data_IF_410411475161
#
_entry.id   IF_410411475161
#
_cell.length_a   1.000
_cell.length_b   1.000
_cell.length_c   1.000
_cell.angle_alpha   90.00
_cell.angle_beta   90.00
_cell.angle_gamma   90.00
#
_symmetry.space_group_name_H-M   'P 1'
#
loop_
_entity.id
_entity.type
_entity.pdbx_description
1 polymer ?
#
# COMPACT_ATOMS: atom_id res chain seq x y z
N UNK A 1 -19.29 36.85 -7.97
CA UNK A 1 -20.30 35.34 -8.07
C UNK A 1 -19.29 34.39 -7.76
N UNK A 2 -19.32 34.01 -6.19
CA UNK A 2 -18.69 32.89 -5.83
C UNK A 2 -19.02 31.58 -6.50
N UNK A 3 -18.48 30.78 -6.81
CA UNK A 3 -18.05 29.62 -7.72
C UNK A 3 -18.36 28.41 -6.33
N UNK A 4 -19.33 28.17 -5.92
CA UNK A 4 -19.66 26.78 -5.08
C UNK A 4 -18.67 25.49 -6.05
N UNK A 5 -17.82 24.82 -5.13
CA UNK A 5 -17.18 23.80 -5.49
C UNK A 5 -18.13 22.80 -5.66
N UNK A 6 -17.99 21.16 -6.66
CA UNK A 6 -18.93 20.23 -6.25
C UNK A 6 -18.54 20.01 -4.68
N UNK A 7 -19.18 19.38 -4.16
CA UNK A 7 -18.56 18.69 -2.71
C UNK A 7 -17.94 17.82 -3.39
N UNK A 8 -16.84 17.29 -2.03
CA UNK A 8 -15.90 16.92 -1.82
C UNK A 8 -15.94 15.29 -1.83
N UNK A 9 -15.95 14.14 -2.58
CA UNK A 9 -16.46 12.65 -2.40
C UNK A 9 -15.80 12.04 -1.31
N UNK A 10 -14.76 12.68 -0.67
CA UNK A 10 -14.22 11.42 0.09
C UNK A 10 -14.03 11.47 1.35
N UNK A 11 -14.22 10.78 2.45
CA UNK A 11 -14.40 10.74 3.92
C UNK A 11 -13.41 11.53 4.24
N UNK A 12 -13.83 12.27 5.71
CA UNK A 12 -12.68 12.80 5.97
C UNK A 12 -11.83 12.59 6.83
N UNK A 13 -11.82 10.78 7.31
CA UNK A 13 -11.01 10.29 8.21
C UNK A 13 -10.02 9.17 6.82
N UNK A 14 -9.43 9.28 7.06
CA UNK A 14 -8.28 8.14 5.94
C UNK A 14 -7.37 6.99 6.99
N UNK A 15 -7.17 5.94 6.77
CA UNK A 15 -6.57 5.29 7.52
C UNK A 15 -5.31 5.18 6.82
N UNK A 16 -4.32 5.56 7.44
CA UNK A 16 -2.48 5.56 6.78
C UNK A 16 -2.28 4.38 7.13
N UNK A 17 -1.99 4.25 5.85
CA UNK A 17 -1.42 2.47 5.22
C UNK A 17 -1.88 1.61 6.15
N UNK A 18 -3.31 1.88 5.78
CA UNK A 18 -4.23 0.50 6.11
C UNK A 18 -4.98 0.69 7.05
N UNK A 19 -4.13 0.85 8.43
CA UNK A 19 -4.84 0.46 9.91
C UNK A 19 -3.86 1.43 10.61
N UNK A 20 -2.96 2.32 10.10
CA UNK A 20 -1.98 3.20 10.79
C UNK A 20 -1.14 2.07 11.88
N UNK A 21 -1.13 2.02 13.14
CA UNK A 21 -0.23 1.16 14.00
C UNK A 21 -0.78 -0.22 14.50
N UNK A 22 -1.69 -0.29 13.93
CA UNK A 22 -2.92 -1.73 14.44
C UNK A 22 -2.41 -2.80 13.86
N UNK A 23 -1.87 -2.83 12.92
CA UNK A 23 -1.43 -3.81 12.14
C UNK A 23 -0.65 -3.22 11.04
N UNK A 24 0.38 -4.71 10.22
CA UNK A 24 1.36 -3.90 9.49
C UNK A 24 0.97 -3.25 8.58
N UNK A 25 1.86 -2.13 8.64
CA UNK A 25 1.69 -1.36 7.74
C UNK A 25 1.57 -1.86 6.13
N UNK A 26 0.44 -1.13 4.66
CA UNK A 26 0.75 -1.46 3.55
C UNK A 26 0.34 -3.41 2.98
N UNK A 27 -0.64 -3.45 4.14
CA UNK A 27 -0.49 -4.66 3.79
C UNK A 27 -2.17 -5.30 3.67
N UNK A 28 -2.85 -6.16 3.18
CA UNK A 28 -4.30 -6.59 3.39
C UNK A 28 -4.85 -6.99 4.38
N UNK A 29 -3.83 -7.52 5.40
CA UNK A 29 -4.54 -7.89 6.57
C UNK A 29 -4.83 -6.06 7.34
N UNK A 30 -3.83 -4.67 7.28
CA UNK A 30 -4.12 -3.65 7.72
C UNK A 30 -5.47 -2.98 7.31
N UNK A 31 -5.56 -3.60 5.45
CA UNK A 31 -7.06 -2.78 5.39
C UNK A 31 -8.05 -3.71 6.05
N UNK A 32 -7.83 -4.98 6.10
CA UNK A 32 -9.07 -5.74 6.58
C UNK A 32 -9.46 -4.97 8.56
N UNK A 33 -8.22 -5.00 8.88
CA UNK A 33 -8.47 -4.38 9.83
C UNK A 33 -8.83 -2.67 10.49
N UNK A 34 -8.37 -2.01 9.86
CA UNK A 34 -8.86 -0.86 9.46
C UNK A 34 -10.64 -0.92 8.98
N UNK A 35 -10.68 -1.49 8.51
CA UNK A 35 -12.05 -1.67 7.36
C UNK A 35 -13.28 -2.16 9.00
N UNK A 36 -12.49 -2.84 9.92
CA UNK A 36 -13.03 -3.67 10.71
C UNK A 36 -13.17 -2.09 12.00
N UNK A 37 -12.87 -1.62 11.92
CA UNK A 37 -12.89 -0.02 12.87
C UNK A 37 -13.99 0.85 12.12
N UNK A 38 -14.37 0.94 10.91
CA UNK A 38 -15.17 1.69 10.17
C UNK A 38 -14.35 2.63 9.34
N UNK A 39 -13.15 2.63 8.75
CA UNK A 39 -12.80 2.97 8.42
C UNK A 39 -13.23 2.91 6.80
N UNK A 40 -13.52 3.70 5.80
CA UNK A 40 -13.67 3.74 4.82
C UNK A 40 -13.12 4.47 3.37
N UNK A 41 -11.85 4.88 3.82
CA UNK A 41 -11.04 5.68 2.60
C UNK A 41 -9.52 5.08 3.82
N UNK A 42 -8.43 4.84 2.80
CA UNK A 42 -7.37 3.93 3.38
C UNK A 42 -6.44 5.06 2.13
N UNK A 43 -4.98 4.95 2.68
CA UNK A 43 -3.93 5.65 2.09
C UNK A 43 -3.08 4.34 2.19
N UNK A 44 -2.05 4.57 1.09
CA UNK A 44 -0.98 3.57 1.22
C UNK A 44 0.12 3.94 -0.09
N UNK A 45 1.13 3.49 0.30
CA UNK A 45 1.96 3.72 -0.97
C UNK A 45 2.75 2.79 -2.08
N UNK A 46 2.91 2.97 -2.80
CA UNK A 46 3.44 2.44 -4.38
C UNK A 46 4.39 2.62 -4.57
N UNK A 47 5.19 1.59 -5.24
CA UNK A 47 6.58 2.00 -6.02
C UNK A 47 6.44 0.46 -7.16
N UNK A 48 7.79 -0.12 -7.58
CA UNK A 48 7.66 -0.53 -8.83
C UNK A 48 8.66 -1.75 -7.88
N UNK A 49 8.45 -3.22 -8.72
CA UNK A 49 9.48 -4.07 -8.13
C UNK A 49 9.94 -4.03 -9.42
N UNK A 50 11.54 -4.94 -9.66
CA UNK A 50 12.47 -5.17 -10.67
C UNK A 50 11.70 -4.98 -11.77
N UNK A 51 11.19 -6.04 -11.70
CA UNK A 51 10.16 -6.25 -13.27
C UNK A 51 9.06 -5.29 -13.25
N UNK A 52 8.90 -4.21 -12.77
CA UNK A 52 8.05 -3.41 -13.29
C UNK A 52 6.94 -3.00 -12.06
N UNK A 53 5.98 -4.09 -11.43
CA UNK A 53 4.73 -4.25 -11.03
C UNK A 53 4.66 -3.63 -9.82
N UNK A 54 3.24 -2.88 -9.95
CA UNK A 54 3.01 -1.66 -8.54
C UNK A 54 2.92 -2.69 -7.72
N UNK A 55 3.46 -2.47 -6.21
CA UNK A 55 3.63 -3.28 -5.24
C UNK A 55 3.63 -2.21 -3.53
N UNK A 56 2.74 -2.47 -3.05
CA UNK A 56 2.47 -2.09 -1.30
C UNK A 56 4.03 -2.00 -0.49
N UNK A 57 5.01 -0.41 -0.28
CA UNK A 57 5.85 -0.58 0.50
C UNK A 57 6.09 1.31 0.89
N UNK A 58 5.75 1.34 1.77
CA UNK A 58 6.65 2.69 2.07
C UNK A 58 8.30 3.19 1.58
N UNK A 59 9.02 1.97 2.58
CA UNK A 59 10.45 2.15 2.62
C UNK A 59 11.39 2.09 1.03
N UNK A 60 12.31 2.53 0.52
CA UNK A 60 12.70 1.83 -0.41
C UNK A 60 13.73 0.62 -0.18
N UNK A 61 13.80 0.64 0.75
CA UNK A 61 14.45 -0.81 1.87
C UNK A 61 13.55 -1.89 1.83
N UNK A 62 14.05 -2.91 2.32
CA UNK A 62 12.98 -4.01 2.69
C UNK A 62 13.12 -4.19 3.98
N UNK A 63 14.07 -3.45 4.78
CA UNK A 63 14.78 -4.24 6.06
C UNK A 63 13.55 -3.90 7.62
N UNK A 64 12.88 -2.80 7.08
CA UNK A 64 12.12 -2.12 8.65
C UNK A 64 10.82 -3.26 8.48
N UNK A 65 10.21 -3.54 7.07
CA UNK A 65 8.55 -3.98 7.65
C UNK A 65 8.90 -5.18 7.28
N UNK A 66 9.68 -5.80 6.83
CA UNK A 66 9.92 -7.40 6.15
C UNK A 66 10.65 -8.51 5.98
N UNK A 67 10.54 -9.87 5.94
CA UNK A 67 12.10 -10.19 6.60
C UNK A 67 13.21 -9.99 5.53
N UNK A 68 12.85 -9.52 4.24
CA UNK A 68 14.32 -9.23 3.13
C UNK A 68 15.15 -8.02 3.39
N UNK A 69 16.04 -8.16 3.05
CA UNK A 69 17.12 -6.68 2.95
C UNK A 69 17.44 -6.47 1.85
N UNK A 70 18.32 -4.74 1.86
CA UNK A 70 18.60 -4.06 0.73
C UNK A 70 17.33 -3.49 -0.27
N UNK A 71 17.85 -2.66 -1.24
CA UNK A 71 16.19 -2.36 -2.41
C UNK A 71 14.94 -3.34 -2.49
N UNK A 72 13.90 -2.72 -3.04
CA UNK A 72 13.28 -3.01 -2.97
C UNK A 72 13.15 -3.50 -4.44
N UNK A 73 13.63 -2.20 -5.48
CA UNK A 73 13.40 -2.04 -6.34
C UNK A 73 14.50 -3.04 -7.26
N UNK A 74 15.09 -4.14 -6.62
CA UNK A 74 16.16 -5.02 -6.93
C UNK A 74 15.65 -6.51 -7.12
N UNK A 75 14.66 -6.42 -6.79
CA UNK A 75 13.41 -7.95 -6.50
C UNK A 75 12.50 -7.95 -7.27
N UNK A 76 12.23 -9.10 -8.03
CA UNK A 76 10.98 -9.30 -8.94
C UNK A 76 9.87 -9.48 -8.21
N UNK A 77 9.00 -9.21 -8.31
CA UNK A 77 7.26 -9.33 -8.02
C UNK A 77 7.31 -10.73 -7.22
N UNK A 78 7.55 -11.79 -7.80
CA UNK A 78 7.96 -13.36 -7.43
C UNK A 78 8.71 -13.66 -6.18
N UNK A 79 10.09 -12.73 -6.10
CA UNK A 79 11.04 -12.81 -4.65
C UNK A 79 10.15 -11.75 -3.90
N UNK A 80 9.71 -10.78 -4.53
CA UNK A 80 8.72 -10.24 -3.53
C UNK A 80 7.91 -10.53 -2.62
N UNK A 81 7.09 -11.43 -2.97
CA UNK A 81 5.65 -12.20 -2.76
C UNK A 81 6.16 -13.42 -1.75
N UNK A 82 7.46 -13.81 -1.87
CA UNK A 82 8.31 -14.57 -0.67
C UNK A 82 8.30 -14.41 0.27
N UNK A 83 8.38 -12.88 0.97
CA UNK A 83 9.05 -12.12 1.54
C UNK A 83 7.46 -11.75 2.79
N UNK A 84 8.12 -12.45 4.43
CA UNK A 84 6.67 -11.84 4.81
C UNK A 84 6.83 -10.54 5.46
N UNK A 85 6.37 -10.00 5.63
CA UNK A 85 6.03 -8.20 5.37
C UNK A 85 4.61 -7.66 6.98
N UNK A 86 4.41 -9.06 7.67
CA UNK A 86 4.08 -8.95 9.06
C UNK A 86 4.54 -9.77 10.16
N UNK A 87 5.29 -10.28 10.28
CA UNK A 87 5.73 -10.98 11.57
C UNK A 87 6.83 -9.93 12.66
N UNK A 88 7.43 -8.48 11.52
CA UNK A 88 8.25 -7.55 12.25
C UNK A 88 7.13 -6.93 13.00
N UNK A 89 5.77 -6.89 12.79
CA UNK A 89 4.55 -6.28 13.40
C UNK A 89 4.35 -6.97 14.58
N UNK A 90 3.74 -8.42 14.58
CA UNK A 90 3.20 -9.14 15.52
C UNK A 90 2.97 -10.75 15.28
N UNK A 91 3.54 -11.51 15.97
CA UNK A 91 3.26 -13.15 15.46
C UNK A 91 1.55 -13.76 14.92
N UNK A 92 1.08 -12.61 15.17
CA UNK A 92 -0.67 -13.08 14.73
C UNK A 92 -0.85 -12.39 13.17
N UNK A 93 0.24 -12.00 12.59
CA UNK A 93 0.42 -11.17 10.97
C UNK A 93 1.21 -12.29 9.94
N UNK A 94 1.89 -13.19 10.96
CA UNK A 94 2.81 -13.93 10.71
C UNK A 94 2.41 -14.43 8.73
N UNK A 95 3.93 -14.08 8.09
CA UNK A 95 3.70 -14.58 6.83
C UNK A 95 2.61 -14.13 5.60
N UNK A 96 2.13 -12.73 6.29
CA UNK A 96 1.32 -11.76 5.24
C UNK A 96 2.45 -11.60 4.20
N UNK A 97 1.91 -10.93 3.12
CA UNK A 97 3.24 -10.91 2.54
C UNK A 97 3.01 -9.68 1.70
N UNK A 98 3.73 -8.82 0.78
CA UNK A 98 3.58 -7.44 0.12
C UNK A 98 2.83 -7.86 -1.08
N UNK A 99 1.57 -6.96 -0.73
CA UNK A 99 0.91 -6.70 -1.76
C UNK A 99 0.76 -5.84 -2.75
N UNK A 100 0.04 -6.43 -4.11
CA UNK A 100 0.11 -5.94 -5.04
C UNK A 100 -0.76 -4.87 -5.09
N UNK A 101 -0.81 -3.21 -5.78
CA UNK A 101 -1.76 -2.57 -6.24
C UNK A 101 -2.96 -3.14 -6.69
N UNK A 102 -2.73 -4.14 -7.62
CA UNK A 102 -4.10 -4.81 -7.64
C UNK A 102 -4.84 -5.70 -7.28
N UNK A 103 -4.14 -6.33 -5.92
CA UNK A 103 -4.57 -7.11 -5.25
C UNK A 103 -5.41 -6.25 -4.46
N UNK A 104 -4.90 -4.64 -3.93
CA UNK A 104 -5.68 -3.63 -2.75
C UNK A 104 -6.49 -3.22 -3.44
N UNK A 105 -6.29 -3.09 -4.77
CA UNK A 105 -7.74 -2.77 -5.71
C UNK A 105 -8.79 -3.35 -6.06
N UNK A 106 -8.47 -4.78 -6.07
CA UNK A 106 -9.66 -6.04 -6.20
C UNK A 106 -10.72 -6.03 -4.35
N UNK A 107 -9.49 -5.72 -3.70
CA UNK A 107 -10.29 -5.96 -2.41
C UNK A 107 -11.02 -4.88 -2.10
N UNK A 108 -10.40 -3.38 -2.15
CA UNK A 108 -11.03 -1.79 -1.88
C UNK A 108 -12.90 -1.67 -2.97
N UNK A 109 -12.35 -2.34 -4.04
CA UNK A 109 -13.80 -2.41 -5.14
C UNK A 109 -14.71 -2.92 -4.33
N UNK A 110 -14.21 -4.09 -4.15
CA UNK A 110 -15.29 -5.27 -3.61
C UNK A 110 -15.69 -5.06 -2.42
N UNK A 111 -15.11 -3.82 -1.47
CA UNK A 111 -16.10 -3.61 -0.43
C UNK A 111 -16.68 -2.24 0.01
N UNK A 112 -16.35 -1.70 -1.33
CA UNK A 112 -16.65 -0.08 -1.86
C UNK A 112 -16.25 1.23 -0.75
N UNK A 113 -14.47 0.69 -0.64
CA UNK A 113 -13.81 1.62 -0.28
C UNK A 113 -13.07 2.16 -1.03
N UNK A 114 -13.09 3.33 -0.55
CA UNK A 114 -12.16 4.50 -0.92
C UNK A 114 -10.84 4.69 -0.98
N UNK A 115 -9.83 5.32 -1.71
CA UNK A 115 -8.17 5.20 -1.48
C UNK A 115 -7.47 6.62 -2.09
N UNK A 116 -6.47 6.89 -1.43
CA UNK A 116 -5.72 7.71 -1.15
C UNK A 116 -4.37 6.98 -1.76
N UNK A 117 -3.77 7.09 -3.22
CA UNK A 117 -2.68 6.24 -3.68
C UNK A 117 -1.64 7.36 -3.87
N UNK A 118 -0.47 7.31 -2.65
CA UNK A 118 0.75 7.62 -2.39
C UNK A 118 2.26 7.08 -3.16
N UNK A 119 2.03 7.68 -4.37
CA UNK A 119 3.30 7.53 -5.60
C UNK A 119 4.54 7.71 -4.46
N UNK A 120 5.01 6.76 -4.17
CA UNK A 120 6.27 6.39 -3.43
C UNK A 120 7.32 5.56 -4.25
N UNK A 121 7.84 6.48 -4.90
CA UNK A 121 8.78 5.86 -5.75
C UNK A 121 10.35 5.17 -4.78
N UNK A 122 10.99 4.15 -5.72
CA UNK A 122 12.49 4.39 -5.31
C UNK A 122 13.14 5.38 -6.00
N UNK A 123 13.94 6.04 -5.05
CA UNK A 123 14.87 7.19 -6.06
C UNK A 123 15.60 7.03 -6.83
N UNK A 124 15.40 8.07 -7.76
CA UNK A 124 15.31 7.67 -9.44
C UNK A 124 14.63 6.64 -10.27
N UNK A 125 13.42 6.55 -9.33
CA UNK A 125 12.58 6.19 -10.45
C UNK A 125 11.25 6.26 -10.30
N UNK A 126 10.99 7.86 -10.19
CA UNK A 126 9.92 8.36 -10.17
C UNK A 126 9.10 8.87 -10.96
N UNK A 127 9.12 9.15 -12.22
CA UNK A 127 8.60 9.18 -13.89
C UNK A 127 7.89 7.56 -14.21
N UNK A 128 9.24 6.21 -14.17
CA UNK A 128 8.50 5.25 -14.32
C UNK A 128 7.57 4.75 -13.39
N UNK A 129 7.50 5.25 -12.42
CA UNK A 129 6.61 4.59 -10.81
C UNK A 129 5.39 5.27 -11.17
N UNK A 130 5.05 6.93 -11.90
CA UNK A 130 4.46 7.81 -11.92
C UNK A 130 3.15 7.12 -12.84
N UNK A 131 4.31 7.26 -14.24
CA UNK A 131 3.66 6.54 -15.67
C UNK A 131 2.35 5.00 -15.15
N UNK A 132 3.31 4.46 -14.61
CA UNK A 132 3.00 2.93 -14.02
C UNK A 132 1.43 3.17 -13.13
N UNK A 133 1.43 4.16 -12.12
CA UNK A 133 0.46 4.36 -10.84
C UNK A 133 -0.50 5.00 -11.36
N UNK A 134 -0.32 5.78 -12.33
CA UNK A 134 -1.65 7.17 -12.58
C UNK A 134 -2.53 6.68 -13.96
N UNK A 135 -2.11 5.62 -14.81
CA UNK A 135 -2.80 5.23 -15.63
C UNK A 135 -3.82 4.04 -15.31
#
# INVERSE_FOLDING_TARGET
MATTLPPWPYPRTIAHRGAGKLAPENTLAAFRHGASFGYRMFEFDVKLSADGKPVLLHDATLDRTTSGRGRADALTLGELAQLDAGSWHSPAYAGEPIPTLAAIAAYTRANGLHVNIEIKPVPGTEARTGAAVAL
#
